data_IF_008856704089
#
_entry.id   IF_008856704089
#
_cell.length_a   1.000
_cell.length_b   1.000
_cell.length_c   1.000
_cell.angle_alpha   90.00
_cell.angle_beta   90.00
_cell.angle_gamma   90.00
#
_symmetry.space_group_name_H-M   'P 1'
#
loop_
_entity.id
_entity.type
_entity.pdbx_description
1 polymer ?
#
# COMPACT_ATOMS: atom_id res chain seq x y z
N UNK A 1 -29.35 -15.79 63.17
CA UNK A 1 -29.97 -15.89 62.42
C UNK A 1 -29.43 -14.73 61.06
N UNK A 2 -28.59 -16.09 60.26
CA UNK A 2 -27.92 -15.54 58.87
C UNK A 2 -28.88 -15.69 57.45
N UNK A 3 -29.59 -14.11 57.60
CA UNK A 3 -30.09 -13.99 55.97
C UNK A 3 -29.15 -14.39 54.70
N UNK A 4 -29.39 -15.84 54.23
CA UNK A 4 -28.53 -15.67 52.73
C UNK A 4 -28.83 -15.29 51.74
N UNK A 5 -28.24 -14.30 51.64
CA UNK A 5 -28.61 -13.39 50.32
C UNK A 5 -28.40 -14.11 49.12
N UNK A 6 -29.79 -14.96 48.64
CA UNK A 6 -29.71 -15.35 47.32
C UNK A 6 -29.60 -14.43 46.37
N UNK A 7 -28.44 -14.14 46.13
CA UNK A 7 -28.24 -13.42 44.76
C UNK A 7 -29.18 -14.00 43.57
N UNK A 8 -30.07 -13.16 43.08
CA UNK A 8 -30.91 -13.84 41.95
C UNK A 8 -30.05 -14.23 40.68
N UNK A 9 -30.44 -15.32 40.47
CA UNK A 9 -29.17 -15.85 39.35
C UNK A 9 -29.71 -15.16 37.69
N UNK A 10 -30.81 -14.43 37.90
CA UNK A 10 -31.04 -13.58 36.11
C UNK A 10 -30.06 -12.29 36.80
N UNK A 11 -29.87 -12.15 37.55
CA UNK A 11 -28.85 -10.49 37.94
C UNK A 11 -27.23 -11.09 37.57
N UNK A 12 -27.25 -12.41 38.32
CA UNK A 12 -25.76 -12.77 38.30
C UNK A 12 -25.84 -13.01 36.52
N UNK A 13 -26.35 -13.80 35.54
CA UNK A 13 -26.25 -14.00 34.26
C UNK A 13 -25.77 -12.85 33.35
N UNK A 14 -27.29 -11.50 33.91
CA UNK A 14 -26.68 -10.47 33.03
C UNK A 14 -25.16 -9.83 33.42
N UNK A 15 -24.63 -9.94 34.26
CA UNK A 15 -23.50 -9.34 34.90
C UNK A 15 -22.34 -10.61 34.21
N UNK A 16 -21.98 -11.44 34.01
CA UNK A 16 -21.51 -12.60 33.46
C UNK A 16 -21.45 -11.87 31.98
N UNK A 17 -22.71 -11.86 31.27
CA UNK A 17 -22.98 -11.40 29.69
C UNK A 17 -22.22 -10.34 29.59
N UNK A 18 -22.43 -9.66 30.30
CA UNK A 18 -21.45 -7.85 30.35
C UNK A 18 -20.10 -8.20 30.19
N UNK A 19 -19.66 -8.70 31.43
CA UNK A 19 -18.01 -8.91 31.40
C UNK A 19 -17.38 -9.29 29.95
N UNK A 20 -18.18 -10.81 29.68
CA UNK A 20 -17.30 -11.61 28.66
C UNK A 20 -17.45 -10.37 27.37
N UNK A 21 -18.54 -9.09 27.14
CA UNK A 21 -18.39 -8.59 25.78
C UNK A 21 -17.61 -7.42 26.31
N UNK A 22 -16.99 -6.81 27.58
CA UNK A 22 -15.89 -5.95 28.03
C UNK A 22 -14.96 -6.84 27.30
N UNK A 23 -14.33 -8.08 27.72
CA UNK A 23 -13.35 -8.57 27.71
C UNK A 23 -13.26 -9.11 25.70
N UNK A 24 -14.35 -9.23 25.09
CA UNK A 24 -14.49 -9.22 23.78
C UNK A 24 -13.54 -7.91 23.14
N UNK A 25 -14.56 -6.58 23.00
CA UNK A 25 -13.59 -5.89 22.97
C UNK A 25 -12.47 -5.31 23.31
N UNK A 26 -11.97 -5.47 24.62
CA UNK A 26 -10.31 -5.56 24.82
C UNK A 26 -9.67 -6.34 23.92
N UNK A 27 -9.95 -7.25 23.94
CA UNK A 27 -8.98 -8.45 22.86
C UNK A 27 -9.02 -8.30 21.28
N UNK A 28 -10.29 -7.08 20.99
CA UNK A 28 -10.35 -6.57 19.47
C UNK A 28 -9.28 -5.58 19.81
N UNK A 29 -9.27 -4.95 20.37
CA UNK A 29 -8.37 -3.70 20.18
C UNK A 29 -6.95 -3.92 20.80
N UNK A 30 -6.43 -4.69 21.16
CA UNK A 30 -5.28 -5.57 21.48
C UNK A 30 -5.01 -5.69 20.64
N UNK A 31 -5.34 -7.03 19.57
CA UNK A 31 -5.53 -7.19 18.49
C UNK A 31 -4.97 -6.48 17.17
N UNK A 32 -5.99 -5.36 16.78
CA UNK A 32 -5.96 -4.62 16.52
C UNK A 32 -4.23 -3.44 16.68
N UNK A 33 -3.80 -3.09 17.73
CA UNK A 33 -2.44 -2.70 17.89
C UNK A 33 -1.68 -3.35 17.40
N UNK A 34 -1.52 -4.57 17.37
CA UNK A 34 -0.57 -5.89 17.23
C UNK A 34 -0.21 -5.73 15.81
N UNK A 35 -1.37 -5.27 14.75
CA UNK A 35 -0.91 -5.34 13.58
C UNK A 35 -0.53 -4.53 12.88
N UNK A 36 -0.62 -2.94 13.03
CA UNK A 36 0.21 -2.01 13.13
C UNK A 36 1.60 -2.06 13.27
N UNK A 37 2.32 -2.79 14.87
CA UNK A 37 3.84 -2.71 15.24
C UNK A 37 4.12 -3.89 14.38
N UNK A 38 3.73 -4.91 13.39
CA UNK A 38 4.84 -5.81 12.84
C UNK A 38 5.27 -5.04 11.73
N UNK A 39 4.18 -4.65 11.13
CA UNK A 39 4.67 -3.93 9.73
C UNK A 39 6.07 -3.01 9.91
N UNK A 40 6.42 -2.43 11.07
CA UNK A 40 7.82 -1.17 11.37
C UNK A 40 8.62 -2.10 11.93
N UNK A 41 9.09 -3.08 12.88
CA UNK A 41 10.09 -3.74 12.89
C UNK A 41 11.43 -4.24 11.66
N UNK A 42 10.23 -4.51 10.50
CA UNK A 42 10.73 -5.31 9.41
C UNK A 42 12.34 -4.59 8.60
N UNK A 43 11.97 -3.29 8.57
CA UNK A 43 13.23 -2.12 7.81
C UNK A 43 14.35 -1.65 8.55
N UNK A 44 14.28 -2.71 9.30
CA UNK A 44 15.75 -1.53 10.10
C UNK A 44 17.27 -3.07 10.45
N UNK A 45 16.81 -3.97 9.11
CA UNK A 45 18.02 -4.93 9.44
C UNK A 45 18.55 -5.46 8.28
N UNK A 46 18.32 -4.98 6.73
CA UNK A 46 19.08 -5.50 5.85
C UNK A 46 19.40 -4.29 4.55
N UNK A 47 20.76 -3.93 5.14
CA UNK A 47 21.47 -3.39 4.33
C UNK A 47 23.34 -4.06 4.14
N UNK A 48 22.84 -5.00 3.72
CA UNK A 48 24.82 -5.82 3.42
C UNK A 48 24.65 -5.72 2.01
N UNK A 49 25.38 -4.75 1.18
CA UNK A 49 25.83 -5.15 -0.17
C UNK A 49 26.80 -5.88 -0.25
N UNK A 50 26.96 -6.57 -0.92
CA UNK A 50 28.20 -7.39 -1.44
C UNK A 50 28.56 -6.80 -3.00
N UNK A 51 29.43 -6.66 -2.87
CA UNK A 51 30.28 -6.22 -4.10
C UNK A 51 30.70 -7.36 -4.81
N UNK A 52 29.96 -7.61 -6.08
CA UNK A 52 30.62 -8.81 -7.27
C UNK A 52 30.88 -8.09 -8.47
N UNK A 53 31.72 -7.90 -8.69
CA UNK A 53 32.90 -7.53 -9.87
C UNK A 53 32.14 -8.59 -11.12
N UNK A 54 31.52 -8.52 -12.12
CA UNK A 54 32.46 -9.34 -13.27
C UNK A 54 31.67 -8.64 -14.43
N UNK A 55 32.96 -8.93 -15.62
CA UNK A 55 32.92 -8.27 -17.08
C UNK A 55 31.62 -8.58 -18.04
N UNK A 56 31.60 -7.60 -18.69
CA UNK A 56 31.72 -7.39 -20.11
C UNK A 56 31.36 -9.22 -20.55
N UNK A 57 30.06 -8.66 -21.93
CA UNK A 57 29.51 -9.10 -23.26
C UNK A 57 28.93 -8.06 -23.67
N UNK A 58 29.76 -7.83 -24.90
CA UNK A 58 28.78 -7.06 -25.82
C UNK A 58 27.81 -7.70 -27.09
N UNK A 59 26.46 -7.77 -26.56
CA UNK A 59 25.65 -7.99 -28.06
C UNK A 59 25.09 -6.79 -28.44
N UNK A 60 25.40 -6.12 -29.83
CA UNK A 60 24.09 -5.25 -30.67
C UNK A 60 23.66 -6.11 -30.69
N UNK A 61 22.00 -5.85 -30.27
CA UNK A 61 20.74 -6.15 -31.46
C UNK A 61 19.52 -5.09 -30.82
N UNK A 62 19.83 -4.34 -31.80
CA UNK A 62 18.57 -3.25 -32.54
C UNK A 62 17.25 -4.02 -32.60
N UNK A 63 16.60 -3.56 -31.78
CA UNK A 63 15.24 -3.64 -32.04
C UNK A 63 14.28 -3.40 -30.56
N UNK A 64 14.37 -2.99 -29.48
CA UNK A 64 13.97 -2.74 -28.27
C UNK A 64 12.47 -2.16 -28.21
N UNK A 65 11.87 -1.92 -28.89
CA UNK A 65 10.61 -1.05 -28.44
C UNK A 65 10.69 -0.85 -26.87
N UNK A 66 11.15 0.15 -26.69
CA UNK A 66 11.38 0.81 -24.79
C UNK A 66 9.98 1.39 -25.23
N UNK A 67 8.66 0.74 -24.40
CA UNK A 67 8.04 1.18 -23.86
C UNK A 67 8.32 2.46 -22.35
N UNK A 68 8.80 3.43 -23.18
CA UNK A 68 8.80 4.31 -22.22
C UNK A 68 7.14 4.58 -21.48
N UNK A 69 7.21 4.29 -20.59
CA UNK A 69 5.87 4.54 -19.52
C UNK A 69 6.28 5.96 -19.08
N UNK A 70 4.92 6.62 -19.63
CA UNK A 70 5.44 8.29 -18.91
C UNK A 70 5.04 8.60 -18.23
N UNK A 71 6.10 9.23 -16.95
CA UNK A 71 5.71 9.57 -15.66
C UNK A 71 4.75 10.87 -15.81
N UNK A 72 4.00 11.23 -14.82
CA UNK A 72 3.50 12.64 -14.36
C UNK A 72 4.08 13.37 -13.26
N UNK A 73 4.22 14.38 -13.24
CA UNK A 73 4.53 14.84 -11.83
C UNK A 73 3.87 15.33 -11.25
N UNK A 74 3.60 14.77 -9.45
CA UNK A 74 2.55 15.09 -8.76
C UNK A 74 3.06 16.78 -8.08
N UNK A 75 2.09 17.38 -9.31
CA UNK A 75 2.12 18.97 -8.65
C UNK A 75 1.10 19.61 -8.14
N UNK A 76 0.28 18.63 -7.58
CA UNK A 76 -1.23 19.24 -6.47
C UNK A 76 -1.21 17.70 -5.43
N UNK A 77 -2.29 18.00 -4.56
CA UNK A 77 -2.60 16.88 -3.60
C UNK A 77 -3.29 15.71 -4.31
N UNK A 78 -3.94 16.23 -5.87
CA UNK A 78 -4.55 15.21 -6.72
C UNK A 78 -4.15 14.83 -7.69
N UNK A 79 -3.78 14.13 -8.29
CA UNK A 79 -3.18 13.96 -9.38
C UNK A 79 -3.82 12.49 -10.26
N UNK A 80 -4.46 12.32 -11.06
CA UNK A 80 -5.20 11.25 -12.10
C UNK A 80 -4.49 11.14 -13.32
N UNK A 81 -4.30 10.28 -13.84
CA UNK A 81 -3.67 9.26 -14.72
C UNK A 81 -4.50 8.29 -15.22
N UNK A 82 -4.54 7.82 -16.72
CA UNK A 82 -4.79 6.60 -16.97
C UNK A 82 -3.91 5.71 -16.76
N UNK A 83 -3.61 4.25 -16.45
CA UNK A 83 -2.09 3.39 -16.92
C UNK A 83 -1.76 3.35 -18.43
N UNK A 84 -0.99 3.18 -18.77
CA UNK A 84 -0.49 2.49 -20.12
C UNK A 84 -0.85 1.88 -20.99
N UNK A 85 -2.09 1.30 -20.58
CA UNK A 85 -2.35 0.15 -21.31
C UNK A 85 -4.33 0.79 -21.58
N UNK A 86 -4.64 1.81 -20.73
CA UNK A 86 -5.44 2.73 -20.38
C UNK A 86 -6.79 1.65 -20.04
N UNK A 87 -6.46 0.60 -19.25
CA UNK A 87 -7.75 -0.37 -18.66
C UNK A 87 -8.04 -0.05 -17.40
N UNK A 88 -7.55 1.25 -16.43
CA UNK A 88 -7.58 1.85 -15.18
C UNK A 88 -7.12 3.34 -15.34
N UNK A 89 -8.03 4.16 -14.54
CA UNK A 89 -7.65 5.60 -14.20
C UNK A 89 -6.99 5.16 -12.81
N UNK A 90 -5.92 5.75 -12.34
CA UNK A 90 -5.38 5.64 -11.38
C UNK A 90 -4.89 7.36 -10.63
N UNK A 91 -6.03 7.49 -9.37
CA UNK A 91 -5.52 8.84 -8.44
C UNK A 91 -4.71 8.72 -7.31
N UNK A 92 -3.87 9.53 -7.26
CA UNK A 92 -2.79 9.48 -6.15
C UNK A 92 -3.01 10.70 -5.35
N UNK A 93 -3.04 10.22 -3.70
CA UNK A 93 -3.10 11.84 -3.41
C UNK A 93 -2.35 11.17 -1.73
N UNK A 94 -1.20 12.22 -1.82
CA UNK A 94 0.04 12.51 -0.78
C UNK A 94 -0.81 13.08 0.22
N UNK A 95 -0.04 12.18 1.47
CA UNK A 95 -0.58 13.45 2.50
C UNK A 95 0.63 13.28 3.91
N UNK A 96 1.25 14.16 4.60
CA UNK A 96 0.99 15.58 4.08
C UNK A 96 1.74 15.64 2.28
N UNK A 97 1.12 17.12 2.49
CA UNK A 97 1.40 17.62 0.81
C UNK A 97 1.23 19.06 1.01
N UNK A 98 2.75 19.61 0.28
CA UNK A 98 3.74 19.07 -0.15
C UNK A 98 4.41 17.62 0.78
N UNK A 99 4.97 16.86 -0.10
CA UNK A 99 5.89 15.70 1.07
C UNK A 99 7.26 16.78 1.44
N UNK A 100 7.55 15.98 2.62
CA UNK A 100 8.74 16.03 3.26
C UNK A 100 9.38 14.85 4.35
N UNK A 101 10.41 14.91 4.30
CA UNK A 101 10.98 13.95 5.14
C UNK A 101 10.34 13.71 6.50
N UNK A 102 10.11 12.41 6.92
CA UNK A 102 9.29 11.71 7.40
C UNK A 102 8.04 10.98 6.83
N UNK A 103 6.95 10.48 8.08
CA UNK A 103 6.23 9.51 7.50
C UNK A 103 4.96 10.55 6.61
N UNK A 104 4.65 9.63 5.65
CA UNK A 104 3.81 9.78 4.44
C UNK A 104 2.49 8.78 4.31
N UNK A 105 1.72 8.96 3.44
CA UNK A 105 0.71 8.41 3.29
C UNK A 105 0.10 8.70 1.77
N UNK A 106 0.15 7.50 1.22
CA UNK A 106 -0.28 7.71 -0.50
C UNK A 106 -1.76 7.02 -0.27
N UNK A 107 -2.33 7.23 -0.53
CA UNK A 107 -3.92 7.38 -0.60
C UNK A 107 -4.28 7.04 -2.42
N UNK A 108 -4.33 5.77 -2.81
CA UNK A 108 -4.55 5.06 -4.39
C UNK A 108 -5.84 5.11 -4.60
N UNK A 109 -6.93 5.27 -5.71
CA UNK A 109 -7.76 4.93 -6.20
C UNK A 109 -7.63 4.53 -7.34
N UNK A 110 -8.50 3.33 -7.95
CA UNK A 110 -8.92 3.15 -8.55
C UNK A 110 -9.82 3.19 -9.53
N UNK A 111 -9.97 3.91 -10.97
CA UNK A 111 -11.36 4.21 -11.58
C UNK A 111 -11.66 3.51 -12.89
N UNK A 112 -12.87 3.34 -13.57
CA UNK A 112 -12.74 3.26 -14.96
C UNK A 112 -12.38 3.81 -15.57
N UNK A 113 -11.97 3.56 -16.76
CA UNK A 113 -11.05 4.36 -17.84
C UNK A 113 -12.42 5.61 -17.85
N UNK A 114 -11.52 7.35 -18.03
CA UNK A 114 -12.15 8.51 -18.21
C UNK A 114 -13.68 8.58 -17.28
N UNK A 115 -13.58 8.67 -16.40
CA UNK A 115 -14.92 7.88 -15.35
C UNK A 115 -14.66 8.50 -13.78
N UNK A 116 -16.17 8.69 -13.22
CA UNK A 116 -15.33 8.97 -11.63
C UNK A 116 -15.93 7.83 -10.84
N UNK A 117 -16.10 6.82 -11.38
CA UNK A 117 -16.79 5.42 -10.95
C UNK A 117 -15.51 4.32 -10.33
N UNK A 118 -15.15 4.69 -9.33
CA UNK A 118 -14.11 3.51 -8.94
C UNK A 118 -14.32 2.29 -9.44
N UNK A 119 -13.03 1.60 -9.80
CA UNK A 119 -13.09 0.14 -10.18
C UNK A 119 -12.63 -0.88 -8.67
N UNK A 120 -13.56 -1.77 -8.74
CA UNK A 120 -13.77 -2.71 -8.07
C UNK A 120 -12.48 -3.82 -8.27
N UNK A 121 -12.13 -5.00 -7.48
CA UNK A 121 -11.50 -5.74 -7.47
C UNK A 121 -10.82 -5.89 -8.33
N UNK A 122 -9.01 -4.92 -8.11
CA UNK A 122 -7.94 -4.73 -9.25
C UNK A 122 -7.02 -5.37 -8.07
N UNK A 123 -6.56 -6.10 -8.86
CA UNK A 123 -5.05 -6.86 -8.65
C UNK A 123 -4.03 -5.73 -8.99
N UNK A 124 -2.60 -5.21 -8.04
CA UNK A 124 -1.55 -4.55 -8.02
C UNK A 124 -0.54 -4.50 -7.62
N UNK A 125 0.19 -4.19 -7.42
CA UNK A 125 1.43 -3.66 -6.65
C UNK A 125 1.96 -1.93 -6.99
N UNK A 126 2.22 -1.64 -5.55
CA UNK A 126 3.28 -0.16 -5.69
C UNK A 126 4.68 -0.06 -5.38
N UNK A 127 5.30 0.43 -6.12
CA UNK A 127 6.66 0.71 -5.79
C UNK A 127 7.08 2.27 -5.70
N UNK A 128 8.06 2.33 -5.11
CA UNK A 128 8.32 3.59 -4.73
C UNK A 128 10.33 3.52 -4.89
N UNK A 129 10.68 4.42 -6.01
CA UNK A 129 11.68 4.31 -6.73
C UNK A 129 12.56 5.53 -6.29
N UNK A 130 13.69 5.83 -5.49
CA UNK A 130 14.51 6.83 -5.43
C UNK A 130 15.75 6.97 -6.54
N UNK A 131 16.00 7.79 -7.56
CA UNK A 131 17.11 7.90 -8.66
C UNK A 131 17.03 6.79 -9.24
N UNK A 132 16.09 6.49 -9.87
CA UNK A 132 15.69 5.01 -10.48
C UNK A 132 15.79 3.51 -9.76
N UNK A 133 16.36 3.65 -8.56
CA UNK A 133 16.30 2.16 -7.55
C UNK A 133 15.28 2.05 -6.52
N UNK A 134 14.86 0.80 -6.86
CA UNK A 134 13.65 0.45 -5.92
C UNK A 134 13.86 0.43 -4.47
N UNK A 135 13.38 1.18 -4.05
CA UNK A 135 13.69 1.43 -2.36
C UNK A 135 12.46 0.86 -1.73
N UNK A 136 11.17 0.70 -2.43
CA UNK A 136 10.02 -0.04 -1.46
C UNK A 136 9.31 -0.70 -2.75
N UNK A 137 8.49 -2.04 -2.34
CA UNK A 137 7.86 -2.97 -2.86
C UNK A 137 6.68 -3.41 -1.66
N UNK A 138 5.35 -2.47 -1.94
CA UNK A 138 4.14 -3.09 -0.98
C UNK A 138 4.30 -4.53 -1.22
N UNK A 139 3.77 -4.80 -2.43
CA UNK A 139 3.62 -6.53 -2.21
C UNK A 139 4.47 -7.70 -1.23
N UNK A 140 5.83 -6.80 -1.48
CA UNK A 140 7.30 -7.74 -0.97
C UNK A 140 6.49 -7.54 0.58
N UNK A 141 5.86 -6.77 1.54
CA UNK A 141 5.61 -6.63 2.72
C UNK A 141 4.77 -7.56 2.83
N UNK A 142 3.83 -8.61 2.36
CA UNK A 142 3.26 -9.35 2.46
C UNK A 142 3.62 -10.87 2.10
N UNK A 143 4.93 -10.82 1.25
CA UNK A 143 5.28 -12.52 0.50
C UNK A 143 4.07 -12.42 -0.52
N UNK A 144 3.40 -11.57 -1.09
CA UNK A 144 2.80 -12.17 -1.64
C UNK A 144 3.33 -11.35 -3.58
N UNK A 145 3.13 -12.04 -4.18
CA UNK A 145 3.35 -11.71 -5.63
C UNK A 145 2.54 -10.48 -6.32
N UNK A 146 1.53 -10.25 -5.79
CA UNK A 146 0.88 -9.18 -6.20
C UNK A 146 -0.08 -8.78 -4.98
N UNK A 147 -1.18 -7.73 -4.80
CA UNK A 147 -1.77 -7.44 -3.91
C UNK A 147 -3.38 -7.13 -4.61
N UNK A 148 -4.35 -7.12 -3.94
CA UNK A 148 -5.62 -7.01 -4.12
C UNK A 148 -6.67 -6.26 -2.97
N UNK A 149 -7.40 -5.69 -3.95
CA UNK A 149 -8.58 -4.35 -3.54
C UNK A 149 -9.59 -5.06 -3.32
N UNK A 150 -10.80 -5.19 -3.25
CA UNK A 150 -11.90 -5.41 -3.22
C UNK A 150 -12.92 -4.23 -3.50
N UNK A 151 -12.03 -3.00 -2.83
CA UNK A 151 -12.79 -1.20 -2.37
C UNK A 151 -12.53 -0.33 -3.75
N UNK A 152 -10.98 -0.75 -4.25
CA UNK A 152 -10.79 -0.38 -5.78
C UNK A 152 -9.59 0.59 -4.78
N UNK A 153 -9.69 0.97 -3.27
CA UNK A 153 -9.42 1.71 -3.01
C UNK A 153 -7.93 1.39 -1.92
N UNK A 154 -6.56 2.02 -1.57
CA UNK A 154 -5.57 1.68 -0.84
C UNK A 154 -5.11 3.04 -0.27
N UNK A 155 -4.47 2.75 1.06
CA UNK A 155 -3.62 3.03 0.77
C UNK A 155 -2.34 2.58 1.67
N UNK A 156 -0.83 3.04 1.20
CA UNK A 156 0.26 3.15 1.57
C UNK A 156 1.14 3.94 2.25
N UNK A 157 1.49 3.76 3.49
CA UNK A 157 2.34 4.54 4.33
C UNK A 157 3.84 4.00 3.87
N UNK A 158 4.45 5.53 4.23
CA UNK A 158 5.62 5.10 3.08
C UNK A 158 6.58 5.97 4.34
N UNK A 159 7.90 6.32 4.93
CA UNK A 159 8.42 7.00 5.38
C UNK A 159 9.94 7.40 4.65
N UNK A 160 10.06 8.80 4.18
CA UNK A 160 11.25 9.54 3.73
C UNK A 160 12.14 9.50 4.80
N UNK A 161 13.15 9.10 4.40
CA UNK A 161 14.48 9.21 5.23
C UNK A 161 15.26 10.51 4.35
N UNK A 162 15.10 10.75 3.17
CA UNK A 162 15.79 12.16 2.50
C UNK A 162 14.71 12.52 2.19
N UNK A 163 15.77 13.62 1.19
CA UNK A 163 14.96 14.72 0.17
C UNK A 163 15.71 14.43 -0.68
N UNK A 164 14.77 14.60 -1.91
CA UNK A 164 15.36 14.52 -3.43
C UNK A 164 14.32 14.07 -4.58
N UNK A 165 14.38 13.66 -5.81
CA UNK A 165 13.08 12.96 -7.04
C UNK A 165 13.07 11.71 -6.39
N UNK A 166 11.91 11.53 -6.28
CA UNK A 166 11.02 9.98 -6.20
C UNK A 166 10.08 9.78 -7.26
N UNK A 167 10.30 7.99 -7.41
CA UNK A 167 8.69 7.90 -8.76
C UNK A 167 8.21 6.77 -7.42
N UNK A 168 6.46 7.17 -7.57
CA UNK A 168 5.56 5.82 -7.09
C UNK A 168 5.12 5.64 -8.51
N UNK A 169 5.51 4.24 -8.64
CA UNK A 169 4.78 3.28 -9.44
C UNK A 169 3.76 2.54 -8.96
N UNK A 170 2.72 2.45 -9.50
CA UNK A 170 1.45 1.84 -9.84
C UNK A 170 1.22 0.59 -10.63
N UNK A 171 1.52 -0.69 -10.23
CA UNK A 171 1.13 -1.39 -11.50
C UNK A 171 0.25 -2.32 -11.55
N UNK A 172 -0.94 -2.55 -12.48
CA UNK A 172 -2.03 -2.84 -12.38
C UNK A 172 -1.92 -4.01 -13.03
N UNK A 173 -2.39 -5.50 -12.48
CA UNK A 173 -2.23 -6.54 -13.03
C UNK A 173 -3.43 -7.61 -13.33
N UNK A 174 -4.59 -7.15 -12.90
CA UNK A 174 -5.68 -7.92 -12.95
C UNK A 174 -7.06 -6.93 -12.61
N UNK A 175 -8.48 -7.10 -13.31
CA UNK A 175 -9.52 -6.01 -12.64
C UNK A 175 -10.41 -7.66 -13.05
N UNK A 176 -11.54 -7.01 -11.67
CA UNK A 176 -12.88 -8.37 -11.71
C UNK A 176 -12.38 -9.49 -11.75
N UNK A 177 -11.03 -10.06 -10.75
CA UNK A 177 -10.69 -11.39 -11.05
C UNK A 177 -10.27 -11.62 -12.39
N UNK A 178 -10.05 -11.19 -13.16
CA UNK A 178 -9.72 -11.69 -14.67
C UNK A 178 -7.99 -10.57 -14.51
N UNK A 179 -6.64 -11.70 -14.95
CA UNK A 179 -5.59 -11.50 -14.97
C UNK A 179 -5.62 -10.23 -16.00
N UNK A 180 -4.57 -9.58 -16.20
CA UNK A 180 -4.43 -8.32 -17.50
C UNK A 180 -2.83 -8.99 -18.24
N UNK A 181 -2.46 -7.98 -19.09
CA UNK A 181 -1.12 -7.63 -19.22
C UNK A 181 -0.78 -6.49 -18.22
N UNK A 182 0.32 -6.38 -17.13
CA UNK A 182 0.65 -5.39 -16.21
C UNK A 182 0.85 -4.26 -17.31
N UNK A 183 -0.05 -3.20 -16.82
CA UNK A 183 -0.20 -1.98 -17.09
C UNK A 183 0.62 -0.90 -16.06
N UNK A 184 1.09 0.15 -16.09
CA UNK A 184 1.71 1.14 -14.91
C UNK A 184 1.25 2.57 -14.86
N UNK A 185 0.91 3.08 -14.10
CA UNK A 185 0.52 4.39 -13.87
C UNK A 185 1.84 5.14 -12.83
N UNK A 186 2.07 5.88 -13.29
CA UNK A 186 4.25 6.53 -13.11
C UNK A 186 3.70 8.04 -12.51
N UNK A 187 4.43 7.93 -11.17
CA UNK A 187 3.99 9.47 -11.04
C UNK A 187 5.32 10.05 -10.12
N UNK A 188 5.85 11.34 -10.50
CA UNK A 188 7.07 11.67 -10.17
C UNK A 188 7.05 12.89 -8.88
N UNK A 189 7.82 13.13 -7.95
CA UNK A 189 7.37 13.93 -7.12
C UNK A 189 8.87 14.07 -6.06
N UNK A 190 8.81 15.18 -5.86
CA UNK A 190 9.82 16.28 -4.85
C UNK A 190 9.74 15.89 -3.13
N UNK A 191 10.65 15.51 -2.69
CA UNK A 191 10.39 15.13 -0.77
C UNK A 191 11.77 16.64 -0.78
N UNK A 192 11.18 17.06 0.15
CA UNK A 192 11.84 18.67 0.63
C UNK A 192 12.24 18.11 2.27
#
# INVERSE_FOLDING_TARGET
MFDCCMMDKTKFLIHLIVILQIAFIIVSLTLHDSYYSVSFAYFSNNTSYDNGTSQVGSVNDTNGSSNITKSVTISSQNVKIPTDGGSVDVLVQPSPFPLTIGDSKFKISFFQPSSETIQVHVDYDVVIKHSNTEIFRASALTGQPLLHTAEGIVTIPFKFNSSGNYTLEVAVMGINFVPIRTEYASFDFNVK
#
